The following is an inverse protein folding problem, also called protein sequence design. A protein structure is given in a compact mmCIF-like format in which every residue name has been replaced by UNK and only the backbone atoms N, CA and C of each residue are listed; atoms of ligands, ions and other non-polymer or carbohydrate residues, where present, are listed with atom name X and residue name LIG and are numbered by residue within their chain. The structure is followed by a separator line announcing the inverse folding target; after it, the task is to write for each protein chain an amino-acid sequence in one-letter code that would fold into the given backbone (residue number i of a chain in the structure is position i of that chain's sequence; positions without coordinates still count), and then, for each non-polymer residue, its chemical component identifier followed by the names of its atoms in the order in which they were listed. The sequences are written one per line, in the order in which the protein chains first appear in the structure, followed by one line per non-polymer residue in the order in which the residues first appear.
data_IF_227241901985
#
_entry.id   IF_227241901985
#
_cell.length_a   1.000
_cell.length_b   1.000
_cell.length_c   1.000
_cell.angle_alpha   90.00
_cell.angle_beta   90.00
_cell.angle_gamma   90.00
#
_symmetry.space_group_name_H-M   'P 1'
#
loop_
_entity.id
_entity.type
_entity.pdbx_description
1 polymer ?
#
# COMPACT_ATOMS: atom_id res chain seq x y z
N UNK A 1 18.76 -7.96 12.93
CA UNK A 1 18.78 -6.69 11.49
C UNK A 1 16.97 -5.38 11.48
N UNK A 2 17.55 -4.32 10.87
CA UNK A 2 16.81 -3.37 10.32
C UNK A 2 16.03 -3.87 9.18
N UNK A 3 14.77 -3.91 9.27
CA UNK A 3 14.35 -4.01 7.96
C UNK A 3 13.38 -2.33 7.81
N UNK A 4 13.87 -1.66 6.47
CA UNK A 4 13.94 -0.64 6.10
C UNK A 4 12.75 -0.30 5.46
N UNK A 5 11.28 -0.64 5.45
CA UNK A 5 10.45 -0.42 4.29
C UNK A 5 9.78 0.81 3.92
N UNK A 6 10.71 1.43 2.61
CA UNK A 6 9.81 2.22 1.84
C UNK A 6 8.47 2.00 1.08
N UNK A 7 7.59 2.44 1.81
CA UNK A 7 5.93 2.04 0.90
C UNK A 7 5.23 2.96 0.46
N UNK A 8 4.69 2.86 -0.61
CA UNK A 8 4.07 3.62 -1.70
C UNK A 8 2.43 4.71 -0.83
N UNK A 9 2.55 5.61 -0.64
CA UNK A 9 1.77 6.37 -0.44
C UNK A 9 0.55 6.40 -1.40
N UNK A 10 0.56 5.53 -2.47
CA UNK A 10 -0.79 5.65 -3.40
C UNK A 10 -1.30 4.46 -3.25
N UNK A 11 -2.63 4.75 -1.88
CA UNK A 11 -3.70 4.20 -1.69
C UNK A 11 -3.42 3.18 -0.11
N UNK A 12 -4.21 2.61 0.49
CA UNK A 12 -3.76 1.83 1.26
C UNK A 12 -3.75 0.57 0.44
N UNK A 13 -3.39 -0.33 -0.42
CA UNK A 13 -3.10 -1.47 -0.98
C UNK A 13 -1.42 -1.80 -0.69
N UNK A 14 -0.77 -0.81 -0.72
CA UNK A 14 0.85 -0.91 -0.89
C UNK A 14 1.06 -1.22 0.59
N UNK A 15 0.21 -0.65 1.69
CA UNK A 15 0.72 -0.64 3.32
C UNK A 15 -0.06 -2.11 3.49
N UNK A 16 -1.19 -2.59 3.55
CA UNK A 16 -1.69 -3.49 3.68
C UNK A 16 -1.15 -4.83 3.24
N UNK A 17 -0.36 -4.88 1.91
CA UNK A 17 0.50 -6.13 1.61
C UNK A 17 1.78 -6.01 2.29
N UNK A 18 2.47 -4.96 2.58
CA UNK A 18 3.59 -4.50 3.56
C UNK A 18 3.27 -5.32 4.96
N UNK A 19 1.92 -4.60 5.04
CA UNK A 19 1.72 -5.33 6.75
C UNK A 19 1.56 -6.79 6.74
N UNK A 20 1.03 -7.36 5.59
CA UNK A 20 0.90 -8.83 5.60
C UNK A 20 2.05 -9.57 5.76
N UNK A 21 2.90 -9.28 4.91
CA UNK A 21 4.40 -9.57 4.56
C UNK A 21 5.44 -9.61 5.73
N UNK A 22 5.12 -8.63 6.16
CA UNK A 22 6.33 -8.08 7.70
C UNK A 22 5.82 -8.63 8.88
N UNK A 23 4.26 -8.97 8.94
CA UNK A 23 3.57 -9.30 10.44
C UNK A 23 4.34 -10.86 10.01
N UNK A 24 4.25 -11.84 9.17
CA UNK A 24 4.70 -13.36 8.93
C UNK A 24 5.89 -12.52 9.07
N UNK A 25 7.13 -12.22 8.48
CA UNK A 25 8.12 -11.86 8.65
C UNK A 25 8.67 -11.91 10.25
N UNK A 26 7.82 -11.09 10.92
CA UNK A 26 7.97 -10.98 12.54
C UNK A 26 7.77 -11.85 13.31
N UNK A 27 6.61 -12.95 12.98
CA UNK A 27 5.86 -14.51 13.45
C UNK A 27 7.72 -15.04 13.37
N UNK A 28 8.68 -15.13 12.47
CA UNK A 28 9.31 -16.07 11.52
C UNK A 28 11.04 -15.30 12.61
N UNK A 29 10.69 -13.85 12.61
CA UNK A 29 12.30 -13.24 12.90
C UNK A 29 11.77 -12.23 13.85
N UNK A 30 11.35 -12.53 14.95
CA UNK A 30 10.96 -11.48 16.25
C UNK A 30 11.88 -10.13 16.84
N UNK A 31 13.14 -10.77 16.56
CA UNK A 31 14.07 -9.49 16.96
C UNK A 31 14.54 -9.25 15.78
N UNK A 32 13.85 -8.94 14.85
CA UNK A 32 14.39 -7.39 13.42
C UNK A 32 13.26 -6.38 13.77
N UNK A 33 13.94 -5.23 13.98
CA UNK A 33 13.25 -4.03 13.80
C UNK A 33 12.74 -3.94 12.93
N UNK A 34 11.08 -2.97 12.53
CA UNK A 34 10.67 -3.28 11.49
C UNK A 34 10.79 -1.55 11.84
N UNK A 35 10.74 -0.97 10.45
CA UNK A 35 10.85 0.31 10.37
C UNK A 35 9.84 0.74 8.88
N UNK A 36 9.00 1.23 9.04
CA UNK A 36 8.20 2.40 7.80
C UNK A 36 8.18 3.30 7.50
N UNK A 37 8.68 3.52 6.41
CA UNK A 37 8.97 4.78 5.64
C UNK A 37 7.91 5.22 4.42
N UNK A 38 6.32 6.13 4.72
CA UNK A 38 5.61 6.14 4.12
C UNK A 38 4.90 7.42 4.79
N UNK A 39 4.45 8.10 3.83
CA UNK A 39 2.94 9.18 4.22
C UNK A 39 1.69 8.17 4.77
N UNK A 40 1.52 6.91 4.78
CA UNK A 40 0.15 6.68 5.06
C UNK A 40 0.07 6.91 6.86
N UNK A 41 -1.13 6.84 7.03
CA UNK A 41 -1.26 7.38 8.20
C UNK A 41 -1.31 6.33 9.41
N UNK A 42 -0.69 6.87 10.60
CA UNK A 42 -0.08 6.22 11.35
C UNK A 42 -1.52 5.48 12.11
N UNK A 43 -2.31 5.95 12.36
CA UNK A 43 -3.43 5.06 12.66
C UNK A 43 -3.93 3.93 11.06
N UNK A 44 -4.07 4.19 10.10
CA UNK A 44 -3.98 2.89 9.42
C UNK A 44 -2.79 2.04 9.60
N UNK A 45 -1.58 2.51 9.98
CA UNK A 45 -0.07 1.47 9.94
C UNK A 45 -0.45 0.24 10.85
N UNK A 46 -0.85 1.06 11.93
CA UNK A 46 -1.62 0.51 13.58
C UNK A 46 -2.77 -0.43 13.51
N UNK A 47 -3.78 0.03 12.81
CA UNK A 47 -4.77 -1.10 12.34
C UNK A 47 -4.53 -1.95 11.54
N UNK A 48 -3.68 -1.79 10.53
CA UNK A 48 -2.88 -2.76 9.53
C UNK A 48 -2.15 -4.23 9.80
N UNK A 49 -0.75 -3.45 11.15
CA UNK A 49 0.21 -4.14 11.69
C UNK A 49 -0.56 -4.54 13.23
N UNK A 50 -1.55 -4.29 13.70
CA UNK A 50 -1.78 -4.81 15.24
C UNK A 50 -0.92 -4.57 16.39
N UNK A 51 -0.78 -5.71 16.62
CA UNK A 51 0.25 -5.95 17.83
C UNK A 51 1.51 -5.95 16.98
N UNK A 52 1.97 -5.61 15.98
CA UNK A 52 3.36 -6.48 15.87
C UNK A 52 3.97 -4.50 15.80
N UNK A 53 5.14 -4.75 16.51
CA UNK A 53 5.98 -3.38 16.70
C UNK A 53 6.75 -2.94 15.68
N UNK A 54 6.53 -1.68 15.07
CA UNK A 54 7.47 -0.43 14.08
C UNK A 54 7.25 0.53 14.98
N UNK A 55 8.68 1.07 14.13
CA UNK A 55 8.54 2.85 14.00
C UNK A 55 8.26 3.04 12.49
N UNK A 56 7.58 4.70 12.41
CA UNK A 56 6.91 4.88 11.78
C UNK A 56 8.12 6.06 11.21
N UNK A 57 8.02 6.24 9.80
CA UNK A 57 9.07 7.47 9.68
C UNK A 57 7.90 7.85 8.55
N UNK A 58 7.63 9.13 8.74
CA UNK A 58 6.29 9.61 7.65
C UNK A 58 7.40 10.65 6.39
N UNK A 59 8.15 9.46 5.24
CA UNK A 59 8.61 9.94 4.20
C UNK A 59 7.80 9.64 2.89
N UNK A 60 7.70 10.53 1.58
CA UNK A 60 7.18 10.56 0.63
C UNK A 60 8.37 9.64 -0.37
N UNK A 61 8.26 8.67 -0.61
CA UNK A 61 8.90 8.21 -1.51
C UNK A 61 8.90 8.05 -2.99
N UNK A 62 7.59 8.31 -3.60
CA UNK A 62 6.64 8.46 -4.36
C UNK A 62 5.73 9.23 -4.84
N UNK A 63 5.34 9.31 -6.02
CA UNK A 63 3.60 10.29 -5.99
C UNK A 63 2.59 9.21 -6.48
N UNK A 64 2.63 8.08 -7.39
CA UNK A 64 2.09 7.76 -7.58
C UNK A 64 0.94 7.88 -9.11
N UNK A 65 -0.10 7.60 -9.31
CA UNK A 65 -0.82 8.68 -10.13
C UNK A 65 -1.75 9.43 -9.42
N UNK A 66 -1.95 10.90 -9.76
CA UNK A 66 -3.32 11.65 -9.11
C UNK A 66 -4.01 11.42 -9.87
N UNK A 67 -5.44 11.16 -9.20
CA UNK A 67 -6.57 10.88 -9.44
C UNK A 67 -7.55 12.47 -9.36
N UNK A 68 -7.95 12.90 -10.75
CA UNK A 68 -9.10 13.99 -11.09
C UNK A 68 -10.69 13.44 -10.08
N UNK A 69 -10.88 12.34 -10.54
CA UNK A 69 -11.70 11.63 -9.44
C UNK A 69 -11.56 10.16 -9.42
N UNK A 70 -12.88 9.34 -9.08
CA UNK A 70 -12.80 8.00 -8.51
C UNK A 70 -12.03 7.50 -9.85
N UNK A 71 -12.34 7.39 -10.76
CA UNK A 71 -12.27 6.68 -12.58
C UNK A 71 -11.40 7.41 -13.44
N UNK A 72 -11.09 8.52 -13.17
CA UNK A 72 -9.99 9.18 -13.97
C UNK A 72 -8.63 9.79 -13.37
N UNK A 73 -7.50 9.90 -13.99
CA UNK A 73 -5.86 10.50 -13.43
C UNK A 73 -5.86 11.76 -14.43
N UNK A 74 -5.68 12.54 -13.15
CA UNK A 74 -4.51 13.79 -13.35
C UNK A 74 -3.32 14.06 -13.73
N UNK A 75 -3.02 14.08 -15.23
CA UNK A 75 -1.81 14.27 -15.56
C UNK A 75 -0.77 15.25 -15.05
N UNK A 76 -1.56 16.15 -15.48
CA UNK A 76 -0.87 17.67 -15.04
C UNK A 76 -0.65 18.04 -13.37
N UNK A 77 -1.58 17.24 -12.59
CA UNK A 77 -1.31 17.30 -11.39
C UNK A 77 -0.36 16.24 -10.83
N UNK A 78 -0.16 15.21 -11.34
CA UNK A 78 1.03 14.06 -11.00
C UNK A 78 1.74 14.48 -11.84
N UNK A 79 2.40 15.11 -12.88
CA UNK A 79 3.66 15.93 -12.72
C UNK A 79 4.05 16.94 -12.46
N UNK A 80 3.39 17.68 -12.03
CA UNK A 80 3.93 18.93 -10.81
C UNK A 80 4.19 18.00 -9.61
N UNK A 81 3.54 16.93 -9.02
CA UNK A 81 3.84 16.12 -7.80
C UNK A 81 4.97 15.42 -8.22
N UNK A 82 5.77 14.79 -9.23
CA UNK A 82 6.59 14.43 -9.46
C UNK A 82 7.74 15.40 -9.62
N UNK A 83 7.84 16.51 -9.92
CA UNK A 83 8.78 17.58 -10.09
C UNK A 83 8.60 18.62 -8.84
N UNK A 84 8.10 18.58 -7.47
CA UNK A 84 7.98 18.66 -6.31
C UNK A 84 8.70 17.61 -5.68
N UNK A 85 8.48 16.60 -5.91
CA UNK A 85 9.25 14.80 -5.31
C UNK A 85 10.77 15.10 -5.78
N UNK A 86 11.16 15.61 -6.55
CA UNK A 86 12.54 15.69 -7.02
C UNK A 86 13.25 16.36 -6.39
N UNK A 87 12.15 17.69 -6.33
CA UNK A 87 13.09 18.78 -5.65
C UNK A 87 13.27 18.73 -3.95
N UNK A 88 12.25 17.73 -3.39
CA UNK A 88 12.08 17.42 -2.01
C UNK A 88 13.14 16.66 -1.54
N UNK A 89 13.25 15.32 -2.74
CA UNK A 89 14.06 13.95 -2.16
C UNK A 89 15.12 13.86 -2.01
N UNK A 90 16.35 14.30 -2.06
CA UNK A 90 17.94 14.92 -1.83
C UNK A 90 17.86 15.31 -0.66
N UNK A 91 17.25 16.51 0.26
CA UNK A 91 16.84 16.78 1.65
C UNK A 91 16.52 15.56 2.52
N UNK A 92 15.48 14.74 1.75
CA UNK A 92 14.85 13.69 2.41
C UNK A 92 15.31 12.42 2.67
N UNK A 93 16.82 12.42 1.39
CA UNK A 93 17.51 11.02 1.59
C UNK A 93 18.51 11.75 3.00
N UNK A 94 18.90 12.70 2.85
CA UNK A 94 20.43 13.15 3.46
C UNK A 94 19.98 12.61 5.20
N UNK A 95 18.08 13.10 5.51
CA UNK A 95 18.03 13.39 7.14
C UNK A 95 17.74 11.17 7.15
N UNK A 96 17.02 10.37 6.03
CA UNK A 96 17.17 9.35 6.55
C UNK A 96 18.68 8.62 6.16
N UNK A 97 19.32 8.58 5.21
CA UNK A 97 20.79 8.21 5.76
C UNK A 97 20.98 8.49 7.06
N UNK A 98 20.83 10.17 7.32
CA UNK A 98 22.13 10.15 8.78
C UNK A 98 21.40 9.53 9.79
N UNK A 99 19.84 9.31 9.90
CA UNK A 99 19.18 8.44 11.02
C UNK A 99 19.40 6.55 10.77
N UNK A 100 19.74 6.45 9.56
CA UNK A 100 20.52 4.68 9.37
C UNK A 100 21.62 4.64 9.34
N UNK A 101 22.49 6.04 9.45
CA UNK A 101 24.15 5.69 9.88
C UNK A 101 24.02 5.32 11.59
N UNK A 102 23.31 6.08 12.22
CA UNK A 102 23.31 5.97 14.20
C UNK A 102 22.75 4.24 14.52
N UNK A 103 21.89 3.52 13.67
CA UNK A 103 21.47 2.56 14.22
C UNK A 103 22.37 1.48 14.14
N UNK A 104 23.74 1.53 14.09
CA UNK A 104 24.40 0.46 14.60
C UNK A 104 23.97 -1.49 14.19
N UNK A 105 23.43 -1.52 13.31
CA UNK A 105 22.99 -2.47 13.10
C UNK A 105 22.54 -2.76 11.27
N UNK A 106 22.84 -4.09 10.96
CA UNK A 106 22.86 -4.51 9.66
C UNK A 106 21.27 -4.04 9.10
N UNK A 107 20.99 -3.34 7.94
CA UNK A 107 19.97 -2.60 7.08
C UNK A 107 19.43 -3.43 5.73
N UNK A 108 18.43 -3.94 5.55
CA UNK A 108 17.82 -4.32 4.72
C UNK A 108 16.71 -3.21 3.93
N UNK A 109 16.92 -2.37 2.67
CA UNK A 109 16.04 -2.01 2.34
C UNK A 109 15.14 -2.77 1.78
N UNK A 110 13.67 -2.69 1.98
CA UNK A 110 12.47 -3.10 0.86
C UNK A 110 12.06 -2.02 0.50
N UNK A 111 11.49 -2.00 -0.85
CA UNK A 111 10.96 -1.47 -1.29
C UNK A 111 9.09 -1.49 -1.95
N UNK A 112 8.31 -1.49 -1.55
CA UNK A 112 6.87 -1.75 -2.15
C UNK A 112 5.95 -0.28 -2.40
N UNK A 113 6.48 0.47 -3.70
CA UNK A 113 7.16 -0.28 -4.92
C UNK A 113 7.97 1.15 -5.21
N UNK A 114 7.95 2.07 -4.87
CA UNK A 114 8.87 3.40 -4.64
C UNK A 114 10.34 3.32 -5.08
N UNK A 115 10.71 3.92 -6.81
CA UNK A 115 11.73 3.55 -7.31
C UNK A 115 13.30 4.73 -6.34
N UNK A 116 12.55 5.39 -5.39
CA UNK A 116 13.52 6.53 -4.77
C UNK A 116 14.09 5.63 -3.91
N UNK A 117 14.20 4.50 -3.21
CA UNK A 117 14.20 3.70 -2.31
C UNK A 117 15.67 3.01 -2.87
N UNK A 118 16.07 2.96 -3.84
CA UNK A 118 17.56 2.66 -4.52
C UNK A 118 18.43 3.66 -4.27
N UNK A 119 17.99 5.30 -4.59
CA UNK A 119 19.34 6.02 -4.06
C UNK A 119 19.75 6.16 -2.52
N UNK A 120 18.65 6.02 -1.33
CA UNK A 120 18.63 5.43 0.07
C UNK A 120 19.53 4.23 -0.07
N UNK A 121 18.85 2.83 -0.24
CA UNK A 121 19.72 1.63 -0.19
C UNK A 121 21.27 2.00 -1.12
N UNK A 122 21.53 2.53 -2.08
CA UNK A 122 22.87 2.92 -2.44
C UNK A 122 23.60 3.89 -1.39
N UNK A 123 23.17 4.72 -0.90
CA UNK A 123 23.82 5.48 0.17
C UNK A 123 24.26 5.87 1.24
N UNK A 124 23.66 4.05 1.63
CA UNK A 124 23.78 3.44 3.09
C UNK A 124 24.51 2.26 2.96
N UNK A 125 24.29 2.29 1.76
CA UNK A 125 25.01 0.50 1.08
C UNK A 125 24.52 -0.85 1.72
N UNK A 126 23.84 -0.57 1.64
CA UNK A 126 22.04 -1.71 1.85
C UNK A 126 21.40 -2.19 0.95
N UNK A 127 21.14 -4.09 1.31
CA UNK A 127 20.98 -4.41 -0.09
C UNK A 127 19.32 -4.03 -0.03
N UNK A 128 18.79 -3.87 -1.31
CA UNK A 128 17.31 -3.24 -1.76
C UNK A 128 16.68 -4.57 -2.41
N UNK A 129 15.59 -5.23 -1.59
CA UNK A 129 14.60 -5.90 -2.18
C UNK A 129 13.37 -5.11 -2.86
N UNK A 130 12.98 -5.12 -3.75
CA UNK A 130 11.43 -4.46 -4.79
C UNK A 130 10.68 -5.41 -4.33
N UNK A 131 9.27 -5.01 -3.89
CA UNK A 131 8.15 -6.17 -3.79
C UNK A 131 7.17 -5.65 -4.75
N UNK A 132 6.22 -6.12 -5.60
CA UNK A 132 5.20 -5.70 -5.85
C UNK A 132 4.68 -6.12 -7.15
N UNK A 133 3.59 -5.62 -7.94
CA UNK A 133 3.22 -6.59 -8.86
C UNK A 133 2.77 -5.34 -9.98
N UNK A 134 3.49 -4.18 -9.71
CA UNK A 134 4.09 -3.14 -10.63
C UNK A 134 5.23 -2.23 -10.74
N UNK A 135 5.76 -1.71 -11.44
CA UNK A 135 6.45 -0.91 -10.85
C UNK A 135 6.14 1.04 -12.18
N UNK A 136 6.51 1.87 -11.28
CA UNK A 136 5.96 3.53 -12.04
C UNK A 136 6.57 3.60 -13.37
N UNK A 137 7.82 2.56 -13.42
CA UNK A 137 8.02 2.78 -15.03
C UNK A 137 6.92 2.29 -16.27
N UNK A 138 6.32 1.22 -15.79
CA UNK A 138 5.41 0.48 -16.53
C UNK A 138 3.76 1.51 -16.65
N UNK A 139 3.41 2.10 -15.42
CA UNK A 139 2.58 3.10 -15.30
C UNK A 139 2.66 4.63 -16.31
N UNK A 140 3.96 4.96 -16.20
CA UNK A 140 4.10 6.34 -16.37
C UNK A 140 4.47 6.07 -17.78
N UNK A 141 4.83 5.11 -18.96
CA UNK A 141 5.45 5.15 -19.92
C UNK A 141 3.76 5.47 -21.13
N UNK A 142 2.90 4.31 -20.85
CA UNK A 142 1.64 5.16 -21.61
C UNK A 142 1.10 6.12 -21.05
N UNK A 143 1.53 6.92 -20.50
CA UNK A 143 0.74 8.31 -20.25
C UNK A 143 1.57 9.38 -20.74
N UNK A 144 1.86 9.12 -22.05
CA UNK A 144 2.30 10.12 -23.05
C UNK A 144 4.00 10.68 -22.55
N UNK A 145 4.47 11.66 -23.53
CA UNK A 145 5.49 11.73 -24.02
C UNK A 145 6.12 12.66 -22.56
N UNK A 146 5.41 13.03 -22.21
CA UNK A 146 5.96 14.25 -20.83
C UNK A 146 6.11 13.13 -19.64
N UNK A 147 5.57 11.85 -19.51
CA UNK A 147 6.01 11.29 -18.56
C UNK A 147 7.44 10.01 -18.94
N UNK A 148 7.83 10.44 -20.13
CA UNK A 148 8.91 9.24 -20.36
C UNK A 148 10.08 9.15 -20.27
N UNK A 149 10.28 10.91 -19.15
CA UNK A 149 11.55 10.87 -18.73
C UNK A 149 11.60 10.09 -17.24
N UNK A 150 10.22 10.00 -16.22
CA UNK A 150 9.89 9.44 -15.18
C UNK A 150 9.91 8.36 -15.03
N UNK A 151 9.27 7.61 -16.15
CA UNK A 151 9.33 6.35 -16.45
C UNK A 151 10.99 5.89 -16.80
N UNK A 152 11.40 6.32 -17.80
CA UNK A 152 13.03 5.38 -17.89
C UNK A 152 14.40 5.64 -16.28
N UNK A 153 13.45 7.19 -15.49
CA UNK A 153 14.22 7.23 -14.11
C UNK A 153 14.05 6.48 -13.29
N UNK A 154 12.87 5.82 -13.29
CA UNK A 154 11.91 4.68 -12.44
C UNK A 154 13.23 3.13 -12.78
N UNK A 155 12.25 2.73 -14.30
CA UNK A 155 13.36 2.11 -14.48
C UNK A 155 14.99 1.69 -14.39
N UNK A 156 15.29 2.63 -14.39
CA UNK A 156 16.92 2.93 -14.23
C UNK A 156 17.05 2.63 -12.69
N UNK A 157 16.32 2.81 -11.79
CA UNK A 157 16.44 3.03 -10.13
C UNK A 157 16.22 1.50 -10.54
N UNK A 158 14.99 0.88 -10.61
CA UNK A 158 14.69 -0.74 -10.59
C UNK A 158 15.61 -1.69 -11.01
N UNK A 159 16.61 -1.24 -11.71
CA UNK A 159 17.46 -2.35 -11.70
C UNK A 159 18.96 -2.14 -10.76
N UNK A 160 18.83 -1.20 -10.24
CA UNK A 160 19.77 -1.15 -8.77
C UNK A 160 19.62 -2.09 -8.37
N UNK A 161 18.19 -2.63 -7.77
CA UNK A 161 18.06 -3.81 -6.61
C UNK A 161 18.99 -4.93 -6.65
N UNK A 162 19.07 -5.48 -5.42
CA UNK A 162 19.05 -6.68 -5.67
C UNK A 162 18.57 -8.08 -5.63
N UNK A 163 17.09 -8.11 -5.43
CA UNK A 163 16.19 -8.70 -5.99
C UNK A 163 14.73 -8.53 -5.87
N UNK A 164 13.65 -8.90 -6.91
CA UNK A 164 12.64 -8.76 -6.79
C UNK A 164 11.92 -9.91 -6.34
N UNK A 165 10.68 -9.66 -5.78
CA UNK A 165 9.41 -10.27 -5.24
C UNK A 165 8.38 -9.93 -6.07
N UNK A 166 8.22 -10.68 -6.76
CA UNK A 166 6.80 -10.29 -7.86
C UNK A 166 5.60 -10.91 -6.92
N UNK A 167 4.61 -9.77 -6.83
CA UNK A 167 3.72 -10.42 -6.16
C UNK A 167 2.44 -10.82 -7.41
N UNK A 168 1.79 -11.79 -7.11
CA UNK A 168 0.39 -11.69 -7.93
C UNK A 168 -0.13 -10.93 -9.14
N UNK A 169 -0.58 -11.21 -10.22
CA UNK A 169 -1.03 -10.36 -11.16
C UNK A 169 -0.13 -9.41 -11.15
N UNK A 170 1.28 -9.56 -11.64
CA UNK A 170 2.19 -9.02 -12.08
C UNK A 170 2.09 -8.55 -13.12
N UNK A 171 2.25 -6.73 -13.43
CA UNK A 171 2.86 -6.28 -14.63
C UNK A 171 4.09 -7.13 -15.19
N UNK A 172 4.57 -6.83 -16.17
CA UNK A 172 5.91 -7.23 -17.21
C UNK A 172 6.80 -6.07 -16.32
N UNK A 173 8.30 -6.84 -15.70
CA UNK A 173 8.59 -5.62 -14.64
C UNK A 173 10.15 -6.76 -15.40
N UNK A 174 10.23 -6.00 -16.01
CA UNK A 174 11.72 -6.45 -17.06
C UNK A 174 13.33 -6.18 -16.29
N UNK A 175 12.99 -5.67 -14.92
CA UNK A 175 14.35 -5.04 -14.55
C UNK A 175 15.51 -5.68 -14.48
N UNK A 176 15.62 -7.09 -14.85
CA UNK A 176 17.13 -7.88 -14.72
C UNK A 176 17.65 -8.53 -13.50
N UNK A 177 16.55 -8.58 -12.43
CA UNK A 177 16.72 -8.46 -11.16
C UNK A 177 16.61 -10.33 -10.68
N UNK A 178 17.29 -10.72 -10.01
CA UNK A 178 16.92 -12.19 -9.37
C UNK A 178 15.48 -12.26 -8.94
N UNK A 179 14.64 -12.58 -9.45
CA UNK A 179 12.62 -12.45 -8.90
C UNK A 179 12.16 -14.27 -8.92
N UNK A 180 11.97 -13.99 -7.31
CA UNK A 180 10.57 -14.61 -6.91
C UNK A 180 9.75 -14.14 -7.26
N UNK A 181 8.27 -14.82 -7.61
CA UNK A 181 7.15 -15.20 -7.47
C UNK A 181 6.63 -15.85 -6.61
N UNK A 182 5.65 -14.92 -6.09
CA UNK A 182 5.00 -15.51 -4.87
C UNK A 182 3.72 -15.94 -5.00
N UNK A 183 2.79 -16.35 -3.88
CA UNK A 183 1.06 -16.19 -4.34
C UNK A 183 0.54 -15.07 -3.20
N UNK A 184 -0.99 -14.85 -3.15
CA UNK A 184 -1.58 -13.99 -2.14
C UNK A 184 -0.89 -13.58 -1.25
N UNK A 185 -0.71 -12.83 -0.80
CA UNK A 185 -0.21 -12.36 0.66
C UNK A 185 -1.33 -11.34 1.21
N UNK A 186 -2.54 -12.42 1.49
CA UNK A 186 -3.17 -11.87 2.76
C UNK A 186 -3.14 -11.75 3.85
N UNK A 187 -3.32 -10.42 4.47
CA UNK A 187 -3.76 -11.02 6.10
C UNK A 187 -4.54 -11.89 6.04
N UNK A 188 -4.40 -12.29 7.53
CA UNK A 188 -4.79 -12.98 8.43
C UNK A 188 -6.35 -12.43 9.14
N UNK A 189 -7.34 -12.73 8.93
CA UNK A 189 -8.21 -12.03 9.95
C UNK A 189 -7.99 -12.81 11.09
N UNK A 190 -8.32 -11.22 11.93
CA UNK A 190 -8.00 -11.08 13.63
C UNK A 190 -9.00 -11.59 14.27
N UNK A 191 -10.47 -11.09 13.69
CA UNK A 191 -11.80 -11.43 14.24
C UNK A 191 -12.32 -12.88 14.00
N UNK A 192 -13.33 -13.57 14.96
CA UNK A 192 -13.96 -14.37 14.51
C UNK A 192 -14.89 -13.68 13.80
N UNK A 193 -15.56 -14.57 12.80
CA UNK A 193 -16.75 -14.00 11.96
C UNK A 193 -17.82 -14.11 12.21
N UNK A 194 -18.35 -14.84 13.39
CA UNK A 194 -20.05 -14.82 14.19
C UNK A 194 -19.91 -13.58 15.21
N UNK A 195 -18.46 -13.74 16.01
CA UNK A 195 -18.38 -12.27 17.11
C UNK A 195 -18.61 -11.01 16.26
N UNK A 196 -17.78 -10.79 15.21
CA UNK A 196 -18.27 -9.50 14.18
C UNK A 196 -19.76 -9.63 13.60
N UNK A 197 -20.05 -10.39 13.11
CA UNK A 197 -21.35 -10.14 12.29
C UNK A 197 -22.37 -9.74 13.80
N UNK A 198 -22.43 -10.43 14.89
CA UNK A 198 -23.25 -10.13 15.96
C UNK A 198 -22.42 -8.43 16.61
N UNK A 199 -21.66 -7.97 16.37
CA UNK A 199 -20.91 -6.80 16.67
C UNK A 199 -21.84 -5.64 15.49
N UNK A 200 -21.74 -5.99 14.26
CA UNK A 200 -22.32 -5.23 13.24
C UNK A 200 -23.59 -5.83 12.78
N UNK A 201 -24.43 -6.47 14.29
CA UNK A 201 -25.86 -6.53 13.81
C UNK A 201 -26.24 -7.61 12.17
N UNK A 202 -25.46 -8.05 11.90
CA UNK A 202 -25.16 -8.59 10.51
C UNK A 202 -25.94 -9.96 10.80
N UNK A 203 -27.40 -9.95 10.15
CA UNK A 203 -27.96 -11.07 10.01
C UNK A 203 -27.97 -11.46 8.54
N UNK A 204 -27.54 -11.35 7.55
CA UNK A 204 -27.44 -11.46 5.86
C UNK A 204 -27.15 -12.81 5.58
N UNK A 205 -27.55 -13.61 5.03
CA UNK A 205 -26.63 -14.90 4.57
C UNK A 205 -25.27 -14.31 3.46
N UNK A 206 -24.08 -14.77 3.66
CA UNK A 206 -23.00 -14.80 2.77
C UNK A 206 -23.16 -14.51 1.65
N UNK A 207 -24.00 -14.90 0.55
CA UNK A 207 -24.51 -15.02 -0.56
C UNK A 207 -24.65 -13.90 -0.95
N UNK A 208 -25.70 -12.84 -0.39
CA UNK A 208 -26.30 -11.67 -0.28
C UNK A 208 -25.18 -10.58 0.21
N UNK A 209 -24.26 -10.84 1.09
CA UNK A 209 -23.35 -9.61 1.64
C UNK A 209 -22.41 -9.56 0.37
N UNK A 210 -21.96 -8.27 -0.12
CA UNK A 210 -21.03 -7.53 -0.17
C UNK A 210 -19.91 -6.56 -0.38
N UNK A 211 -18.74 -7.05 0.14
CA UNK A 211 -17.27 -5.85 0.26
C UNK A 211 -17.82 -4.98 -0.40
N UNK A 212 -17.64 -3.78 -0.19
CA UNK A 212 -17.00 -2.37 -0.90
C UNK A 212 -16.30 -1.55 -0.78
N UNK A 213 -15.32 -1.36 -1.12
CA UNK A 213 -13.75 -1.03 -1.03
C UNK A 213 -12.84 -0.46 -1.91
N UNK A 214 -12.90 1.05 -1.80
CA UNK A 214 -11.77 1.89 -3.05
C UNK A 214 -10.34 2.20 -2.53
N UNK A 215 -10.05 1.33 -1.49
CA UNK A 215 -8.84 1.89 -1.08
C UNK A 215 -8.37 2.64 -0.36
N UNK A 216 -9.55 3.82 0.20
CA UNK A 216 -9.46 5.47 0.60
C UNK A 216 -9.37 6.02 -0.54
N UNK A 217 -9.51 6.14 -1.89
CA UNK A 217 -9.48 7.05 -3.00
C UNK A 217 -10.59 7.59 -3.66
N UNK A 218 -11.79 7.49 -2.36
CA UNK A 218 -12.88 8.39 -2.16
C UNK A 218 -13.77 8.54 -3.30
N UNK A 219 -14.65 7.27 -3.96
CA UNK A 219 -15.46 7.27 -4.46
C UNK A 219 -16.46 7.64 -3.88
N UNK A 220 -17.57 8.76 -4.75
CA UNK A 220 -18.49 9.05 -4.02
C UNK A 220 -19.73 7.87 -4.75
N UNK A 221 -20.74 7.29 -4.17
CA UNK A 221 -21.54 6.43 -4.53
C UNK A 221 -22.75 6.87 -4.13
N UNK A 222 -23.72 7.14 -5.27
CA UNK A 222 -25.15 7.52 -5.51
C UNK A 222 -25.84 6.59 -4.24
N UNK A 223 -26.65 6.59 -3.34
CA UNK A 223 -27.50 6.16 -2.47
C UNK A 223 -28.57 4.82 -3.36
N UNK A 224 -29.08 5.75 -4.66
CA UNK A 224 -29.43 4.57 -5.51
C UNK A 224 -29.12 3.50 -6.16
N UNK A 225 -28.10 3.23 -5.63
CA UNK A 225 -26.81 2.31 -6.68
C UNK A 225 -27.01 0.98 -5.61
N UNK A 226 -27.20 1.53 -4.18
CA UNK A 226 -27.37 0.08 -3.44
C UNK A 226 -28.85 0.18 -3.07
N UNK A 227 -29.63 0.89 -2.87
CA UNK A 227 -30.86 0.67 -3.60
C UNK A 227 -31.63 0.13 -4.70
N UNK A 228 -31.16 -0.48 -5.42
CA UNK A 228 -31.10 -1.44 -6.73
C UNK A 228 -31.15 -2.68 -6.45
N UNK A 229 -30.69 -2.83 -5.26
CA UNK A 229 -29.71 -4.46 -4.65
C UNK A 229 -31.10 -4.71 -3.43
N UNK A 230 -31.89 -4.41 -3.15
CA UNK A 230 -32.75 -4.38 -1.53
C UNK A 230 -32.48 -5.56 -0.50
N UNK A 231 -32.51 -6.52 -1.40
CA UNK A 231 -31.70 -8.09 -0.77
C UNK A 231 -30.70 -8.24 -0.81
N UNK A 232 -29.95 -7.44 -1.12
CA UNK A 232 -28.41 -7.64 -0.65
C UNK A 232 -27.93 -6.61 0.49
N UNK A 233 -26.94 -7.14 1.31
CA UNK A 233 -26.32 -6.29 2.18
C UNK A 233 -24.90 -5.54 1.84
N UNK A 234 -24.35 -4.55 2.17
CA UNK A 234 -23.40 -3.97 1.55
C UNK A 234 -23.01 -3.66 2.94
N UNK A 235 -21.01 -4.10 2.67
CA UNK A 235 -20.62 -4.13 4.07
C UNK A 235 -19.28 -2.40 3.06
N UNK A 236 -19.40 -1.47 3.88
CA UNK A 236 -18.55 -0.40 3.15
C UNK A 236 -17.29 -0.36 4.27
N UNK A 237 -15.52 -0.15 3.91
CA UNK A 237 -15.05 0.52 4.91
C UNK A 237 -14.67 1.56 5.05
N UNK A 238 -15.16 2.54 3.76
CA UNK A 238 -14.82 4.35 3.45
C UNK A 238 -16.22 4.85 4.27
N UNK A 239 -16.00 6.01 5.02
CA UNK A 239 -17.28 6.58 4.98
C UNK A 239 -18.07 7.21 4.39
N UNK A 240 -17.06 7.73 3.20
CA UNK A 240 -17.70 8.45 1.77
C UNK A 240 -18.98 7.67 1.19
N UNK A 241 -18.39 6.39 1.56
CA UNK A 241 -19.54 5.26 0.51
C UNK A 241 -20.76 4.84 1.44
N UNK A 242 -20.76 5.62 3.13
CA UNK A 242 -22.37 5.58 3.88
C UNK A 242 -23.14 6.59 3.19
N UNK A 243 -23.68 6.44 2.02
CA UNK A 243 -24.68 6.94 1.93
C UNK A 243 -26.08 6.92 2.17
N UNK A 244 -26.30 6.51 3.72
CA UNK A 244 -27.79 6.39 4.38
C UNK A 244 -28.86 5.62 3.63
N UNK A 245 -28.35 4.59 3.05
CA UNK A 245 -28.79 3.19 2.43
C UNK A 245 -29.21 2.20 3.17
N UNK A 246 -30.65 1.86 3.54
CA UNK A 246 -31.01 1.27 4.84
C UNK A 246 -30.23 -0.18 4.21
N UNK A 247 -29.97 -0.89 2.95
CA UNK A 247 -28.88 -1.93 2.97
C UNK A 247 -27.29 -1.18 2.74
N UNK A 248 -26.92 -0.87 3.39
CA UNK A 248 -25.53 -0.30 3.41
C UNK A 248 -24.57 -0.26 4.98
N UNK A 249 -23.89 -0.87 5.48
CA UNK A 249 -23.79 -0.67 6.95
C UNK A 249 -22.00 -0.15 7.30
N UNK A 250 -22.07 0.71 7.47
CA UNK A 250 -20.08 1.24 7.50
C UNK A 250 -19.04 0.30 8.96
N UNK A 251 -18.52 -0.22 8.36
CA UNK A 251 -17.60 -0.78 9.40
C UNK A 251 -16.92 -0.16 10.02
N UNK A 252 -17.27 -0.37 11.70
CA UNK A 252 -16.08 0.72 12.35
C UNK A 252 -14.73 0.86 12.27
N UNK A 253 -14.03 1.67 12.13
CA UNK A 253 -12.50 2.62 12.22
C UNK A 253 -11.87 1.81 12.79
N UNK A 254 -11.86 0.37 13.75
CA UNK A 254 -10.91 -0.32 13.92
C UNK A 254 -11.23 -1.79 13.71
N UNK A 255 -11.78 -1.68 12.73
CA UNK A 255 -12.09 -3.06 11.82
C UNK A 255 -11.69 -3.07 10.70
N UNK A 256 -10.61 -3.99 10.01
CA UNK A 256 -10.24 -3.62 8.82
C UNK A 256 -11.44 -4.31 7.89
N UNK A 257 -11.12 -3.73 6.43
CA UNK A 257 -11.81 -4.52 5.37
C UNK A 257 -11.89 -6.01 5.50
N UNK A 258 -10.46 -6.55 5.45
CA UNK A 258 -10.13 -8.06 5.61
C UNK A 258 -11.38 -8.90 6.72
N UNK A 259 -11.54 -8.25 7.80
CA UNK A 259 -12.16 -9.06 8.84
C UNK A 259 -14.07 -8.94 8.23
N UNK A 260 -13.90 -8.24 7.66
CA UNK A 260 -15.58 -8.56 7.01
C UNK A 260 -15.68 -9.54 5.73
N UNK A 261 -14.64 -10.01 5.09
CA UNK A 261 -14.38 -10.67 4.40
C UNK A 261 -14.88 -12.06 4.04
N UNK A 262 -14.81 -12.91 5.46
CA UNK A 262 -15.79 -14.10 5.37
C UNK A 262 -17.04 -13.99 6.20
N UNK A 263 -17.77 -12.86 5.88
CA UNK A 263 -19.05 -12.51 6.06
C UNK A 263 -19.72 -11.94 4.65
N UNK A 264 -19.16 -12.31 3.35
CA UNK A 264 -19.33 -11.91 2.36
C UNK A 264 -19.14 -13.40 1.11
#
# INVERSE_FOLDING_TARGET
MLIYACVSGHGYGHGSRVASVLTALHQLQPQWRLVLSTPLPEAFLRLAFGAVPFEHRPCRWDVGVLQADALGSDPDATLAALERLEQQLPAQLAAERAWLAQQQQPVLVLADVPPAAAALAQAVGAPLVFMGNFGWDAIYGPMGPRFEPWAAAAAAAYRQGTALIACPFAMAMPWGLPTTAVGLTPGRPREDAAALAQRLGHDHPRERTVMVGFGGMGLQVERRWFEAWPQHRFLVSDPALDCGAANVSLLPADIRPLEGLPLC
#
